data_IF_890320706744
#
_entry.id   IF_890320706744
#
_cell.length_a   1.000
_cell.length_b   1.000
_cell.length_c   1.000
_cell.angle_alpha   90.00
_cell.angle_beta   90.00
_cell.angle_gamma   90.00
#
_symmetry.space_group_name_H-M   'P 1'
#
loop_
_entity.id
_entity.type
_entity.pdbx_description
1 polymer ?
#
# COMPACT_ATOMS: atom_id res chain seq x y z
N UNK A 1 -5.34 23.43 25.05
CA UNK A 1 -5.59 21.73 24.87
C UNK A 1 -6.43 21.74 23.41
N UNK A 2 -5.56 21.26 22.11
CA UNK A 2 -6.34 21.10 20.74
C UNK A 2 -7.91 20.27 20.80
N UNK A 3 -8.71 20.75 20.46
CA UNK A 3 -10.64 19.91 20.78
C UNK A 3 -10.03 18.87 19.76
N UNK A 4 -9.93 17.49 20.19
CA UNK A 4 -10.08 16.36 19.32
C UNK A 4 -10.94 16.53 18.57
N UNK A 5 -10.64 16.47 17.71
CA UNK A 5 -11.42 16.12 16.17
C UNK A 5 -12.13 15.17 16.04
N UNK A 6 -13.52 15.46 15.90
CA UNK A 6 -13.81 13.72 16.16
C UNK A 6 -14.22 13.08 14.58
N UNK A 7 -13.67 12.11 14.92
CA UNK A 7 -13.93 11.35 13.19
C UNK A 7 -15.20 11.54 12.62
N UNK A 8 -15.29 11.64 11.19
CA UNK A 8 -16.36 11.68 10.82
C UNK A 8 -16.99 10.67 10.15
N UNK A 9 -17.93 10.59 8.89
CA UNK A 9 -18.69 9.68 8.28
C UNK A 9 -17.39 9.30 7.03
N UNK A 10 -16.80 10.44 6.61
CA UNK A 10 -15.89 10.29 5.45
C UNK A 10 -14.73 9.38 5.92
N UNK A 11 -14.31 10.02 7.19
CA UNK A 11 -13.28 9.35 7.88
C UNK A 11 -13.38 7.59 7.99
N UNK A 12 -14.70 7.48 8.44
CA UNK A 12 -15.07 6.31 8.73
C UNK A 12 -14.79 5.35 7.36
N UNK A 13 -15.48 6.11 6.74
CA UNK A 13 -15.46 5.14 4.94
C UNK A 13 -14.54 5.04 4.66
N UNK A 14 -13.29 5.82 4.74
CA UNK A 14 -11.96 5.63 4.53
C UNK A 14 -11.07 3.98 5.24
N UNK A 15 -11.72 4.12 6.55
CA UNK A 15 -11.20 3.31 7.09
C UNK A 15 -12.65 1.72 6.98
N UNK A 16 -13.50 2.05 6.35
CA UNK A 16 -13.55 1.00 6.26
C UNK A 16 -13.63 0.18 5.37
N UNK A 17 -13.22 1.27 3.98
CA UNK A 17 -12.55 0.54 2.50
C UNK A 17 -11.11 -0.30 3.08
N UNK A 18 -10.11 0.46 3.84
CA UNK A 18 -8.89 0.04 4.28
C UNK A 18 -9.27 -1.58 4.34
N UNK A 19 -10.12 -1.42 5.57
CA UNK A 19 -10.55 -2.73 6.43
C UNK A 19 -10.82 -4.12 5.44
N UNK A 20 -11.85 -3.47 4.58
CA UNK A 20 -12.82 -4.37 3.59
C UNK A 20 -11.35 -4.73 2.49
N UNK A 21 -10.81 -4.34 1.76
CA UNK A 21 -9.16 -4.20 1.16
C UNK A 21 -8.32 -5.30 1.83
N UNK A 22 -8.29 -4.99 2.86
CA UNK A 22 -7.20 -6.00 4.02
C UNK A 22 -7.86 -7.31 4.17
N UNK A 23 -9.48 -7.15 4.30
CA UNK A 23 -9.92 -8.72 4.74
C UNK A 23 -10.30 -9.31 3.24
N UNK A 24 -10.11 -9.35 1.87
CA UNK A 24 -9.88 -9.46 0.84
C UNK A 24 -8.48 -10.46 0.27
N UNK A 25 -7.47 -9.62 1.12
CA UNK A 25 -6.14 -9.83 0.94
C UNK A 25 -5.27 -10.92 2.13
N UNK A 26 -6.29 -10.74 2.99
CA UNK A 26 -6.16 -12.31 3.44
C UNK A 26 -6.74 -13.27 3.37
N UNK A 27 -8.20 -13.04 2.50
CA UNK A 27 -8.53 -14.08 2.09
C UNK A 27 -7.59 -14.81 1.17
N UNK A 28 -6.98 -14.14 0.14
CA UNK A 28 -6.03 -14.25 -0.55
C UNK A 28 -4.46 -15.30 -0.65
N UNK A 29 -4.32 -14.73 1.01
CA UNK A 29 -3.14 -15.10 1.43
C UNK A 29 -3.32 -16.68 1.91
N UNK A 30 -4.51 -16.94 3.06
CA UNK A 30 -5.06 -17.97 2.79
C UNK A 30 -5.04 -18.92 1.99
N UNK A 31 -6.01 -18.79 0.96
CA UNK A 31 -5.87 -19.67 0.10
C UNK A 31 -4.41 -20.09 -0.66
N UNK A 32 -3.73 -19.22 -0.84
CA UNK A 32 -2.18 -18.95 -1.74
C UNK A 32 -1.48 -20.26 -0.33
N UNK A 33 -1.16 -20.14 0.75
CA UNK A 33 -0.82 -20.80 1.92
C UNK A 33 -1.17 -22.22 1.59
N UNK A 34 -2.37 -22.17 1.56
CA UNK A 34 -2.86 -23.69 1.29
C UNK A 34 -2.85 -24.52 0.21
N UNK A 35 -2.67 -23.71 -1.17
CA UNK A 35 -2.30 -23.72 -2.63
C UNK A 35 -0.35 -24.71 -2.00
N UNK A 36 0.20 -23.97 -1.69
CA UNK A 36 1.73 -23.92 -1.35
C UNK A 36 1.82 -25.37 -0.72
N UNK A 37 1.45 -25.60 0.71
CA UNK A 37 0.92 -26.74 1.99
C UNK A 37 0.58 -28.10 0.66
N UNK A 38 -0.52 -28.15 0.00
CA UNK A 38 -1.21 -28.95 -1.11
C UNK A 38 0.23 -29.21 -1.89
N UNK A 39 0.56 -28.27 -2.52
CA UNK A 39 1.95 -28.30 -3.49
C UNK A 39 3.07 -29.12 -3.00
N UNK A 40 3.79 -29.01 -1.68
CA UNK A 40 4.27 -29.46 -1.29
C UNK A 40 3.95 -30.88 -0.36
N UNK A 41 3.43 -31.14 -0.12
CA UNK A 41 2.32 -32.38 0.13
C UNK A 41 2.63 -33.55 -1.11
N UNK A 42 1.88 -32.96 -2.11
CA UNK A 42 1.98 -33.83 -3.28
C UNK A 42 3.28 -34.17 -4.06
N UNK A 43 4.06 -33.31 -3.57
CA UNK A 43 5.49 -33.44 -4.09
C UNK A 43 6.29 -34.41 -3.21
N UNK A 44 5.41 -35.07 -1.61
CA UNK A 44 6.46 -36.01 -0.82
C UNK A 44 7.28 -35.20 0.37
N UNK A 45 6.87 -34.40 0.68
CA UNK A 45 7.53 -33.43 1.96
C UNK A 45 7.02 -33.94 2.75
N UNK A 46 7.22 -34.36 4.42
CA UNK A 46 7.01 -34.28 5.48
C UNK A 46 6.07 -33.02 6.18
N UNK A 47 5.15 -33.08 6.62
CA UNK A 47 4.92 -32.14 7.63
C UNK A 47 5.66 -31.07 8.49
N UNK A 48 6.61 -32.05 8.77
CA UNK A 48 7.70 -31.16 9.60
C UNK A 48 8.61 -30.26 9.36
N UNK A 49 8.87 -30.77 7.33
CA UNK A 49 9.74 -30.24 6.55
C UNK A 49 9.04 -29.19 6.30
N UNK A 50 7.48 -29.03 5.50
CA UNK A 50 6.61 -28.13 5.52
C UNK A 50 6.58 -26.99 6.44
N UNK A 51 6.48 -27.32 7.68
CA UNK A 51 6.44 -26.30 8.79
C UNK A 51 8.29 -25.40 8.83
N UNK A 52 8.74 -26.31 8.78
CA UNK A 52 10.40 -25.68 8.18
C UNK A 52 10.56 -24.87 7.04
N UNK A 53 9.92 -25.32 6.20
CA UNK A 53 10.10 -24.10 4.75
C UNK A 53 9.03 -22.92 5.04
N UNK A 54 7.80 -23.01 5.29
CA UNK A 54 6.96 -21.83 5.78
C UNK A 54 7.61 -20.95 7.15
N UNK A 55 8.16 -21.72 8.16
CA UNK A 55 9.02 -20.54 8.99
C UNK A 55 9.74 -20.00 8.69
N UNK A 56 10.34 -20.42 7.55
CA UNK A 56 11.60 -19.95 7.03
C UNK A 56 11.05 -18.91 5.66
N UNK A 57 10.24 -18.94 5.39
CA UNK A 57 9.46 -18.31 4.08
C UNK A 57 9.14 -17.22 4.91
N UNK A 58 8.47 -17.06 6.11
CA UNK A 58 7.89 -16.07 7.11
C UNK A 58 9.41 -15.29 7.62
N UNK A 59 10.38 -15.75 7.94
CA UNK A 59 10.92 -15.31 8.53
C UNK A 59 12.05 -14.80 7.80
N UNK A 60 12.31 -15.42 6.25
CA UNK A 60 13.01 -14.22 5.27
C UNK A 60 11.96 -13.66 4.88
N UNK A 61 10.80 -13.35 4.84
CA UNK A 61 10.07 -12.42 3.84
C UNK A 61 9.65 -13.12 2.71
N UNK A 62 9.86 -14.54 2.21
CA UNK A 62 10.10 -14.91 1.47
C UNK A 62 8.51 -15.08 0.52
N UNK A 63 8.38 -15.61 -0.56
CA UNK A 63 7.60 -15.42 -1.85
C UNK A 63 6.00 -15.15 -0.37
N UNK A 64 5.89 -16.15 0.40
CA UNK A 64 4.29 -16.34 0.63
C UNK A 64 3.80 -15.01 1.57
N UNK A 65 4.58 -15.48 2.96
CA UNK A 65 5.09 -14.22 3.85
C UNK A 65 5.03 -12.64 3.29
N UNK A 66 6.10 -12.54 2.52
CA UNK A 66 6.59 -11.17 1.73
C UNK A 66 5.40 -10.75 1.04
N UNK A 67 4.87 -11.38 0.23
CA UNK A 67 3.42 -11.34 -0.59
C UNK A 67 2.23 -10.39 0.05
N UNK A 68 2.02 -11.09 0.94
CA UNK A 68 1.43 -10.66 2.46
C UNK A 68 1.66 -9.49 3.30
N UNK A 69 2.78 -9.36 3.44
CA UNK A 69 3.45 -8.24 4.03
C UNK A 69 3.21 -6.58 3.09
N UNK A 70 3.47 -7.22 1.84
CA UNK A 70 3.30 -6.03 0.61
C UNK A 70 1.63 -5.96 0.67
N UNK A 71 0.74 -6.78 0.73
CA UNK A 71 -0.61 -6.31 0.08
C UNK A 71 -0.40 -5.31 1.30
N UNK A 72 -0.49 -5.70 2.74
CA UNK A 72 -0.79 -4.92 4.03
C UNK A 72 -0.37 -3.50 3.80
N UNK A 73 1.47 -3.60 3.13
CA UNK A 73 1.71 -2.00 2.95
C UNK A 73 0.60 -1.15 1.99
N UNK A 74 1.00 -1.64 0.73
CA UNK A 74 -0.40 -1.27 -0.37
C UNK A 74 -1.66 -0.98 0.18
N UNK A 75 -2.33 -1.50 1.08
CA UNK A 75 -3.60 -1.32 1.58
C UNK A 75 -3.70 -0.44 2.79
N UNK A 76 -2.50 -0.05 3.63
CA UNK A 76 -2.21 1.13 4.26
C UNK A 76 -1.68 2.22 3.40
N UNK A 77 -1.36 2.15 2.48
CA UNK A 77 -0.63 3.70 1.40
C UNK A 77 -1.76 3.86 0.72
N UNK A 78 -2.78 2.81 0.09
CA UNK A 78 -4.27 3.23 -0.31
C UNK A 78 -4.68 4.07 0.45
N UNK A 79 -5.11 3.57 1.74
CA UNK A 79 -5.81 4.41 2.89
C UNK A 79 -5.01 5.79 3.10
N UNK A 80 -4.00 6.20 3.26
CA UNK A 80 -3.30 7.22 3.84
C UNK A 80 -3.98 8.04 1.82
N UNK A 81 -3.54 7.75 0.80
CA UNK A 81 -3.99 8.54 -0.35
C UNK A 81 -5.86 8.84 -0.54
N UNK A 82 -6.19 7.76 -0.16
CA UNK A 82 -7.98 8.13 0.23
C UNK A 82 -8.23 9.02 1.63
N UNK A 83 -7.44 8.70 2.66
CA UNK A 83 -7.64 9.99 3.51
C UNK A 83 -7.22 11.38 3.20
N UNK A 84 -6.14 11.26 2.38
CA UNK A 84 -5.51 13.28 1.62
C UNK A 84 -6.38 13.32 0.50
N UNK A 85 -7.64 12.44 0.09
CA UNK A 85 -8.15 12.45 -1.04
C UNK A 85 -9.12 14.14 -0.73
N UNK A 86 -9.84 13.75 0.49
CA UNK A 86 -10.57 14.38 1.47
C UNK A 86 -9.80 16.40 1.16
N UNK A 87 -9.18 16.40 1.77
CA UNK A 87 -8.36 17.51 1.64
C UNK A 87 -8.26 17.95 -0.24
N UNK A 88 -8.28 17.39 -1.18
CA UNK A 88 -8.01 17.74 -2.46
C UNK A 88 -9.44 18.06 -3.24
N UNK A 89 -10.29 16.97 -2.63
CA UNK A 89 -11.86 17.58 -2.75
C UNK A 89 -12.23 18.99 -2.38
N UNK A 90 -11.66 19.66 -1.84
CA UNK A 90 -12.09 20.70 -0.75
C UNK A 90 -10.69 21.89 -1.02
N UNK A 91 -10.78 21.70 -2.59
CA UNK A 91 -9.64 22.40 -3.23
C UNK A 91 -8.43 22.41 -2.83
N UNK A 92 -7.64 22.19 -1.84
CA UNK A 92 -5.99 21.86 -1.40
C UNK A 92 -5.05 21.14 -2.51
N UNK A 93 -4.18 21.53 -2.53
CA UNK A 93 -3.24 21.10 -3.46
C UNK A 93 -2.28 20.09 -2.74
N UNK A 94 -1.80 18.98 -3.68
CA UNK A 94 -1.47 17.50 -3.07
C UNK A 94 -0.19 17.46 -3.52
N UNK A 95 1.13 17.43 -2.81
CA UNK A 95 2.72 17.22 -3.34
C UNK A 95 2.56 15.64 -3.71
N UNK A 96 3.63 15.44 -4.50
CA UNK A 96 3.81 13.92 -4.74
C UNK A 96 4.61 13.81 -3.81
N UNK A 97 5.07 12.66 -3.10
CA UNK A 97 6.15 12.21 -2.09
C UNK A 97 6.86 10.59 -2.29
N UNK A 98 8.08 10.61 -2.91
CA UNK A 98 8.51 9.76 -3.32
C UNK A 98 9.11 8.43 -2.42
N UNK A 99 8.03 7.33 -2.09
CA UNK A 99 8.32 6.15 -1.12
C UNK A 99 9.11 5.30 -1.31
N UNK A 100 10.64 5.28 -1.59
CA UNK A 100 11.15 4.14 -1.58
C UNK A 100 12.39 3.92 -1.96
N UNK A 101 13.29 2.23 -1.11
CA UNK A 101 14.60 2.81 -1.41
C UNK A 101 15.15 2.94 -2.44
N UNK A 102 14.29 2.12 -3.66
CA UNK A 102 14.51 2.14 -5.39
C UNK A 102 13.59 2.84 -5.89
N UNK A 103 13.41 4.23 -6.17
CA UNK A 103 12.35 4.87 -6.61
C UNK A 103 12.37 4.71 -7.97
N UNK A 104 11.50 4.70 -8.40
CA UNK A 104 11.33 4.16 -9.91
C UNK A 104 11.61 5.60 -10.39
N UNK A 105 11.61 5.56 -11.79
CA UNK A 105 11.96 6.39 -12.94
C UNK A 105 10.98 7.74 -12.82
N UNK A 106 9.79 7.03 -13.06
CA UNK A 106 8.41 8.21 -12.99
C UNK A 106 8.14 8.15 -11.82
N UNK A 107 8.34 8.22 -10.66
CA UNK A 107 8.64 8.34 -9.07
C UNK A 107 9.36 9.70 -9.08
N UNK A 108 10.39 9.36 -9.16
CA UNK A 108 11.03 10.38 -9.34
C UNK A 108 10.95 11.86 -10.08
N UNK A 109 10.45 11.75 -11.08
CA UNK A 109 10.55 13.02 -11.74
C UNK A 109 9.22 13.63 -11.10
N UNK A 110 8.30 12.62 -10.54
CA UNK A 110 7.23 13.67 -9.85
C UNK A 110 7.52 14.05 -8.57
N UNK A 111 9.11 13.69 -8.00
CA UNK A 111 8.81 14.11 -6.71
C UNK A 111 8.77 15.51 -6.30
N UNK A 112 8.02 16.22 -5.31
CA UNK A 112 8.07 17.30 -4.87
C UNK A 112 6.97 18.32 -5.81
N UNK A 113 6.39 17.61 -7.26
CA UNK A 113 5.66 17.89 -7.93
C UNK A 113 4.30 18.38 -6.81
N UNK A 114 3.16 19.27 -7.54
CA UNK A 114 1.99 19.58 -6.73
C UNK A 114 0.94 19.86 -7.78
N UNK A 115 -0.40 19.34 -7.34
CA UNK A 115 -1.53 19.69 -8.20
C UNK A 115 -2.76 19.10 -7.62
N UNK A 116 -3.90 19.40 -8.03
CA UNK A 116 -4.95 18.74 -7.23
C UNK A 116 -5.43 17.42 -7.49
N UNK A 117 -6.50 17.12 -6.66
CA UNK A 117 -6.63 15.86 -6.66
C UNK A 117 -7.32 14.94 -8.29
N UNK A 118 -8.08 16.22 -8.79
CA UNK A 118 -8.15 15.70 -10.41
C UNK A 118 -7.48 15.75 -11.04
N UNK A 119 -6.20 16.29 -11.29
CA UNK A 119 -5.05 16.83 -11.84
C UNK A 119 -4.13 15.29 -11.67
N UNK A 120 -4.41 15.13 -10.31
CA UNK A 120 -3.14 13.50 -9.92
C UNK A 120 -4.06 12.61 -10.75
N UNK A 121 -5.53 12.68 -10.44
CA UNK A 121 -5.91 11.49 -11.44
C UNK A 121 -6.03 11.22 -12.88
N UNK A 122 -6.13 12.40 -13.70
CA UNK A 122 -5.68 12.61 -14.92
C UNK A 122 -4.38 12.10 -15.50
N UNK A 123 -3.19 12.52 -14.33
CA UNK A 123 -2.00 11.96 -14.92
C UNK A 123 -1.92 10.74 -13.95
N UNK A 124 -2.61 10.23 -13.34
CA UNK A 124 -1.92 8.46 -12.80
C UNK A 124 -1.74 9.20 -11.72
N UNK A 125 -2.56 8.15 -10.72
CA UNK A 125 -2.80 8.48 -9.07
C UNK A 125 -1.28 7.04 -8.85
N UNK A 126 -0.83 7.28 -7.37
CA UNK A 126 0.39 6.00 -7.03
C UNK A 126 -0.63 5.20 -6.65
N UNK A 127 -0.43 3.78 -7.22
CA UNK A 127 -0.87 2.29 -7.04
C UNK A 127 -2.06 1.93 -8.27
N UNK A 128 -1.94 3.45 -8.83
CA UNK A 128 -3.29 3.28 -10.43
C UNK A 128 -2.86 2.50 -11.35
N UNK A 129 -2.09 2.04 -11.58
CA UNK A 129 -1.69 1.27 -12.25
C UNK A 129 -0.95 2.17 -13.81
N UNK A 130 -1.04 3.43 -13.75
CA UNK A 130 0.47 4.59 -14.72
C UNK A 130 1.68 3.79 -14.53
N UNK A 131 2.32 4.17 -13.74
CA UNK A 131 3.96 3.96 -13.23
C UNK A 131 4.36 2.26 -13.41
N UNK A 132 5.33 2.06 -14.09
CA UNK A 132 6.28 1.10 -13.79
C UNK A 132 6.23 0.26 -12.82
N UNK A 133 6.00 0.92 -11.44
CA UNK A 133 5.74 0.17 -10.14
C UNK A 133 4.12 -0.31 -10.56
N UNK A 134 3.34 -0.06 -11.51
CA UNK A 134 1.55 -0.64 -11.03
C UNK A 134 0.81 0.03 -9.90
N UNK A 135 0.46 -1.64 -9.23
CA UNK A 135 0.12 -1.49 -8.09
C UNK A 135 0.86 -1.63 -6.71
N UNK A 136 2.06 -1.96 -7.38
CA UNK A 136 3.18 -1.79 -5.75
C UNK A 136 3.61 -0.31 -6.04
N UNK A 137 2.91 0.44 -6.43
CA UNK A 137 3.90 1.75 -5.97
C UNK A 137 3.33 2.43 -4.30
N UNK A 138 4.21 2.80 -3.93
CA UNK A 138 3.58 3.12 -2.45
C UNK A 138 4.53 4.72 -2.07
N UNK A 139 4.28 5.57 -3.09
CA UNK A 139 4.02 6.95 -3.10
C UNK A 139 3.10 7.61 -2.45
N UNK A 140 2.94 8.30 -1.95
CA UNK A 140 1.98 9.15 -1.71
C UNK A 140 1.56 10.46 -1.93
N UNK A 141 0.25 11.13 -1.94
CA UNK A 141 -0.18 12.34 -2.07
C UNK A 141 -0.62 13.04 -0.94
N UNK A 142 -0.02 13.74 -0.41
CA UNK A 142 0.01 14.65 1.00
C UNK A 142 -0.17 15.73 0.85
N UNK A 143 -0.72 17.06 1.59
CA UNK A 143 -1.40 18.06 1.75
C UNK A 143 -0.25 19.23 1.41
N UNK A 144 0.02 20.23 0.46
CA UNK A 144 1.24 21.07 0.16
C UNK A 144 1.41 21.52 1.80
N UNK A 145 0.51 21.99 2.45
CA UNK A 145 0.71 22.74 3.65
C UNK A 145 1.51 21.93 4.23
N UNK A 146 1.62 20.70 4.43
CA UNK A 146 2.61 19.37 5.47
C UNK A 146 4.12 19.54 4.99
N UNK A 147 4.54 20.38 5.97
CA UNK A 147 6.58 20.05 5.66
C UNK A 147 6.54 18.41 5.92
N UNK A 148 7.06 17.76 4.67
CA UNK A 148 7.73 16.84 4.50
C UNK A 148 8.95 16.82 3.11
N UNK A 149 9.89 15.68 3.30
CA UNK A 149 10.86 15.58 2.11
C UNK A 149 9.95 15.01 1.59
N UNK A 150 10.33 15.69 -0.07
CA UNK A 150 9.81 15.11 -1.39
C UNK A 150 10.26 13.73 -1.69
N UNK A 151 11.06 12.89 -0.91
CA UNK A 151 11.42 11.29 -1.11
C UNK A 151 11.74 11.12 0.05
N UNK A 152 11.17 9.87 0.42
CA UNK A 152 11.67 9.06 1.86
C UNK A 152 12.03 8.02 1.17
N UNK A 153 13.69 7.02 2.22
CA UNK A 153 13.58 5.96 1.59
C UNK A 153 13.31 5.04 3.09
N UNK A 154 12.68 4.03 2.83
CA UNK A 154 12.03 2.89 3.10
C UNK A 154 13.08 1.48 3.21
#
# INVERSE_FOLDING_TARGET
MPEKEKMDDKDRDVLLWVALGLSFDIRIFTERLGQEVERLRRGGVSEQSIIGILSQDLNRHGRIFGEFRNSIKRGVVGGINQAFRRQGEVGRKLRWIAVSKNTCPDCVSRAGQVDTWDGWESRGMPGSGWSICKEFCYCQLIPESMEMDDSIKI
#
